data_IF_716964119876
#
_entry.id   IF_716964119876
#
_cell.length_a   1.000
_cell.length_b   1.000
_cell.length_c   1.000
_cell.angle_alpha   90.00
_cell.angle_beta   90.00
_cell.angle_gamma   90.00
#
_symmetry.space_group_name_H-M   'P 1'
#
loop_
_entity.id
_entity.type
_entity.pdbx_description
1 polymer ?
#
# COMPACT_ATOMS: atom_id res chain seq x y z
N UNK A 1 3.63 -12.44 -14.48
CA UNK A 1 4.60 -11.50 -13.23
C UNK A 1 6.07 -12.53 -13.98
N UNK A 2 6.70 -11.41 -15.03
CA UNK A 2 8.51 -11.76 -14.66
C UNK A 2 8.76 -11.01 -13.58
N UNK A 3 9.45 -11.59 -12.63
CA UNK A 3 9.63 -11.08 -11.15
C UNK A 3 10.71 -10.07 -11.53
N UNK A 4 11.53 -9.64 -12.83
CA UNK A 4 12.79 -8.84 -13.19
C UNK A 4 12.23 -7.46 -12.46
N UNK A 5 13.52 -7.28 -11.35
CA UNK A 5 13.24 -6.43 -10.70
C UNK A 5 13.02 -5.18 -10.47
N UNK A 6 13.36 -4.86 -12.06
CA UNK A 6 12.71 -3.53 -12.57
C UNK A 6 11.34 -3.54 -12.68
N UNK A 7 10.48 -2.11 -11.77
CA UNK A 7 9.43 -2.28 -11.92
C UNK A 7 8.56 -3.60 -10.75
N UNK A 8 9.56 -4.17 -10.65
CA UNK A 8 8.98 -5.44 -9.51
C UNK A 8 8.31 -5.14 -8.45
N UNK A 9 6.70 -5.31 -8.31
CA UNK A 9 5.88 -4.85 -7.74
C UNK A 9 5.55 -6.02 -6.35
N UNK A 10 6.66 -6.50 -5.89
CA UNK A 10 6.86 -7.62 -4.90
C UNK A 10 6.47 -7.08 -3.52
N UNK A 11 6.34 -5.52 -3.10
CA UNK A 11 5.45 -5.16 -2.19
C UNK A 11 3.84 -5.09 -2.28
N UNK A 12 3.65 -5.29 -3.39
CA UNK A 12 2.61 -4.36 -3.90
C UNK A 12 1.50 -6.01 -3.62
N UNK A 13 1.35 -6.97 -2.89
CA UNK A 13 0.67 -8.02 -2.87
C UNK A 13 1.40 -9.16 -1.12
N UNK A 14 0.35 -9.03 -0.65
CA UNK A 14 0.90 -10.10 0.86
C UNK A 14 0.74 -11.42 0.02
N UNK A 15 1.64 -12.26 -0.04
CA UNK A 15 1.82 -13.35 -0.79
C UNK A 15 1.48 -14.79 0.52
N UNK A 16 1.36 -14.67 1.40
CA UNK A 16 1.16 -15.37 2.89
C UNK A 16 0.24 -16.09 2.30
N UNK A 17 -0.80 -15.79 2.13
CA UNK A 17 -2.26 -16.81 1.70
C UNK A 17 -1.89 -17.91 0.72
N UNK A 18 -1.56 -17.62 -0.52
CA UNK A 18 -0.58 -18.42 -1.31
C UNK A 18 -0.07 -19.48 -0.57
N UNK A 19 0.75 -19.62 0.30
CA UNK A 19 1.54 -20.26 0.72
C UNK A 19 1.05 -20.93 2.42
N UNK A 20 -0.08 -20.61 2.83
CA UNK A 20 -0.69 -21.35 3.70
C UNK A 20 -1.46 -22.40 3.02
N UNK A 21 -1.72 -22.21 1.64
CA UNK A 21 -2.46 -23.49 1.78
C UNK A 21 -1.75 -24.97 0.97
N UNK A 22 -0.35 -24.41 0.92
CA UNK A 22 1.04 -25.15 0.69
C UNK A 22 1.72 -25.94 1.85
N UNK A 23 1.60 -24.99 3.22
CA UNK A 23 2.27 -25.44 4.20
C UNK A 23 2.69 -26.46 4.98
N UNK A 24 3.42 -27.43 5.50
CA UNK A 24 3.79 -28.15 6.49
C UNK A 24 4.07 -27.50 7.42
N UNK A 25 4.34 -28.01 8.63
CA UNK A 25 4.28 -27.48 10.07
C UNK A 25 5.60 -26.57 9.94
N UNK A 26 6.15 -26.28 9.30
CA UNK A 26 7.55 -25.75 9.18
C UNK A 26 7.20 -24.19 8.57
N UNK A 27 6.06 -23.81 8.08
CA UNK A 27 5.93 -22.41 8.10
C UNK A 27 5.54 -21.54 8.39
N UNK A 28 4.73 -22.29 9.82
CA UNK A 28 4.30 -21.64 11.26
C UNK A 28 5.09 -20.85 11.41
N UNK A 29 6.50 -21.09 11.99
CA UNK A 29 7.94 -20.85 12.75
C UNK A 29 8.39 -19.74 12.39
N UNK A 30 7.77 -18.82 10.80
CA UNK A 30 9.02 -17.90 10.65
C UNK A 30 8.30 -16.69 10.39
N UNK A 31 6.86 -17.18 9.94
CA UNK A 31 5.72 -15.28 9.92
C UNK A 31 6.25 -14.28 10.87
N UNK A 32 6.82 -14.86 11.94
CA UNK A 32 7.57 -13.93 13.28
C UNK A 32 9.35 -13.91 12.96
N UNK A 33 9.59 -12.99 12.60
CA UNK A 33 10.88 -12.84 12.53
C UNK A 33 11.55 -13.22 14.11
N UNK A 34 11.94 -14.34 15.20
CA UNK A 34 12.55 -14.21 15.48
C UNK A 34 13.47 -15.09 15.33
N UNK A 35 14.45 -14.40 14.88
CA UNK A 35 16.22 -15.01 14.76
C UNK A 35 16.34 -14.93 16.39
N UNK A 36 16.75 -15.88 16.74
CA UNK A 36 17.59 -16.40 18.49
C UNK A 36 19.05 -16.08 18.21
N UNK A 37 19.12 -14.57 18.14
CA UNK A 37 20.33 -14.16 18.01
C UNK A 37 20.62 -12.62 17.96
N UNK A 38 20.16 -11.93 17.60
CA UNK A 38 20.36 -10.23 17.32
C UNK A 38 19.21 -9.43 16.81
N UNK A 39 19.15 -8.43 17.91
CA UNK A 39 17.78 -7.52 17.20
C UNK A 39 16.38 -8.02 16.68
N UNK A 40 15.26 -8.02 17.61
CA UNK A 40 14.08 -8.33 17.76
C UNK A 40 13.38 -7.28 16.35
N UNK A 41 12.87 -7.35 15.35
CA UNK A 41 12.40 -6.57 14.58
C UNK A 41 11.12 -6.08 14.94
N UNK A 42 10.54 -4.69 15.22
CA UNK A 42 9.41 -4.75 15.51
C UNK A 42 8.06 -5.36 15.04
N UNK A 43 7.13 -5.70 16.05
CA UNK A 43 6.13 -6.20 15.21
C UNK A 43 5.11 -4.93 14.61
N UNK A 44 4.54 -4.91 13.39
CA UNK A 44 3.72 -4.54 13.04
C UNK A 44 2.22 -4.30 13.75
N UNK A 45 1.79 -3.42 13.91
CA UNK A 45 -0.09 -3.58 14.38
C UNK A 45 -0.75 -4.00 13.29
N UNK A 46 -0.84 -3.41 12.39
CA UNK A 46 -1.81 -4.37 11.27
C UNK A 46 -1.29 -5.88 10.58
N UNK A 47 -0.55 -6.39 10.94
CA UNK A 47 0.04 -7.92 10.67
C UNK A 47 0.22 -7.57 8.91
N UNK A 48 0.72 -6.74 8.15
CA UNK A 48 0.81 -6.63 7.07
C UNK A 48 2.40 -7.00 7.22
N UNK A 49 3.26 -7.92 6.08
CA UNK A 49 4.25 -8.68 5.92
C UNK A 49 5.17 -7.24 5.47
N UNK A 50 4.56 -6.79 4.15
CA UNK A 50 5.18 -5.40 3.19
C UNK A 50 4.86 -4.15 3.19
N UNK A 51 5.29 -3.37 3.75
CA UNK A 51 4.93 -2.03 3.48
C UNK A 51 6.03 -0.98 2.71
N UNK A 52 5.19 0.40 1.92
CA UNK A 52 6.00 1.26 1.05
C UNK A 52 5.88 2.74 2.20
N UNK A 53 6.65 2.82 3.13
CA UNK A 53 6.92 4.09 3.71
C UNK A 53 6.94 5.01 2.72
N UNK A 54 6.30 6.03 2.35
CA UNK A 54 6.03 7.48 1.97
C UNK A 54 6.67 8.79 2.70
N UNK A 55 7.63 9.20 2.04
CA UNK A 55 7.67 10.26 2.02
C UNK A 55 6.49 11.34 2.87
N UNK A 56 7.07 12.56 3.63
CA UNK A 56 6.13 13.77 3.61
C UNK A 56 5.73 14.07 2.30
N UNK A 57 6.58 14.19 1.62
CA UNK A 57 6.43 15.00 -0.11
C UNK A 57 5.54 14.41 -0.86
N UNK A 58 5.90 12.56 -0.71
CA UNK A 58 5.00 11.88 -1.20
C UNK A 58 3.77 11.98 -1.02
N UNK A 59 3.46 12.34 0.52
CA UNK A 59 2.04 12.39 1.58
C UNK A 59 1.22 13.71 0.86
N UNK A 60 2.13 14.83 0.73
CA UNK A 60 1.39 15.80 0.06
C UNK A 60 0.67 15.97 -1.38
N UNK A 61 1.81 15.33 -1.97
CA UNK A 61 1.85 14.56 -3.44
C UNK A 61 0.37 14.15 -3.64
N UNK A 62 0.19 13.03 -3.08
CA UNK A 62 -0.93 12.56 -3.15
C UNK A 62 -2.42 13.22 -2.95
N UNK A 63 -2.10 13.90 -1.34
CA UNK A 63 -3.19 14.94 -0.83
C UNK A 63 -3.81 15.88 -2.37
N UNK A 64 -2.94 16.56 -2.57
CA UNK A 64 -2.65 17.62 -3.76
C UNK A 64 -3.50 16.93 -5.37
N UNK A 65 -3.34 15.79 -5.41
CA UNK A 65 -3.83 15.18 -6.63
C UNK A 65 -5.61 14.51 -5.88
N UNK A 66 -5.96 14.58 -4.69
CA UNK A 66 -6.88 14.10 -4.16
C UNK A 66 -6.85 12.51 -3.82
N UNK A 67 -6.04 12.20 -4.13
CA UNK A 67 -5.87 10.82 -3.75
C UNK A 67 -5.37 10.48 -2.15
N UNK A 68 -5.76 11.07 -1.30
CA UNK A 68 -5.90 10.51 0.11
C UNK A 68 -6.20 9.32 0.48
N UNK A 69 -7.02 9.23 0.04
CA UNK A 69 -7.74 7.89 -0.14
C UNK A 69 -7.02 6.60 0.02
N UNK A 70 -6.02 6.31 -1.00
CA UNK A 70 -5.16 5.43 -1.25
C UNK A 70 -4.01 5.37 -0.33
N UNK A 71 -3.97 6.67 1.12
CA UNK A 71 -3.10 6.33 2.13
C UNK A 71 -3.63 5.66 3.78
N UNK A 72 -2.42 5.14 3.66
CA UNK A 72 -2.82 4.29 5.28
C UNK A 72 -1.56 4.70 6.48
N UNK A 73 -1.83 4.61 7.81
CA UNK A 73 -0.95 4.37 8.49
C UNK A 73 -0.18 3.09 8.97
N UNK A 74 0.58 3.15 9.02
CA UNK A 74 1.34 1.61 10.19
C UNK A 74 1.83 2.48 11.52
N UNK A 75 1.28 1.26 12.80
CA UNK A 75 2.42 1.58 13.71
C UNK A 75 2.96 -0.17 14.07
N UNK A 76 3.56 0.45 15.00
CA UNK A 76 4.71 -1.43 15.56
C UNK A 76 4.09 -0.60 17.53
N UNK A 77 4.51 -2.43 17.35
CA UNK A 77 4.63 -2.60 18.75
C UNK A 77 6.18 -2.17 19.51
N UNK A 78 5.70 -1.62 20.89
CA UNK A 78 6.99 -1.14 21.51
C UNK A 78 8.32 -2.55 21.81
N UNK A 79 9.09 -2.16 21.77
CA UNK A 79 10.05 -3.36 22.26
C UNK A 79 10.37 -3.83 23.69
N UNK A 80 9.84 -2.34 24.32
CA UNK A 80 10.36 -2.33 25.70
C UNK A 80 9.33 -1.14 26.19
N UNK A 81 9.22 -1.30 27.90
CA UNK A 81 8.44 -0.22 28.30
C UNK A 81 9.21 1.59 28.18
N UNK A 82 10.33 1.32 27.75
CA UNK A 82 11.12 2.69 27.82
C UNK A 82 10.59 3.97 26.48
N UNK A 83 10.49 2.79 25.57
CA UNK A 83 10.01 3.13 24.62
C UNK A 83 8.67 2.83 23.55
N UNK A 84 7.62 2.63 24.89
CA UNK A 84 6.46 2.50 24.38
C UNK A 84 5.44 3.68 25.05
N UNK A 85 4.12 3.75 24.68
CA UNK A 85 3.45 4.66 24.96
C UNK A 85 2.06 3.88 24.76
N UNK A 86 1.20 3.85 25.86
CA UNK A 86 -0.21 2.77 25.84
C UNK A 86 -1.69 3.67 24.76
N UNK A 87 -1.59 2.67 23.80
CA UNK A 87 -2.63 3.22 23.27
C UNK A 87 -3.57 2.52 22.77
N UNK A 88 -4.94 2.32 23.27
CA UNK A 88 -6.12 1.12 23.34
C UNK A 88 -5.57 -0.25 24.24
N UNK A 89 -4.78 0.32 25.34
CA UNK A 89 -4.16 -1.30 25.92
C UNK A 89 -3.20 -2.18 25.21
N UNK A 90 -2.25 -1.23 23.89
CA UNK A 90 -1.42 -1.83 23.22
C UNK A 90 -0.10 -0.70 23.31
N UNK A 91 0.98 -1.73 24.11
CA UNK A 91 2.11 -0.47 23.68
C UNK A 91 2.77 -0.17 22.35
N UNK A 92 2.76 1.04 22.05
CA UNK A 92 2.82 1.76 20.86
C UNK A 92 4.26 1.92 20.73
N UNK A 93 5.02 1.92 20.02
CA UNK A 93 6.59 2.35 19.80
C UNK A 93 6.50 4.13 19.82
N UNK A 94 7.36 4.39 20.63
CA UNK A 94 6.91 5.74 20.65
C UNK A 94 8.87 6.93 20.67
N UNK A 95 8.72 7.84 20.27
CA UNK A 95 9.35 8.50 19.96
C UNK A 95 9.38 9.78 21.04
N UNK A 96 10.00 10.74 22.32
CA UNK A 96 9.86 11.21 22.92
C UNK A 96 8.29 11.21 23.77
N UNK A 97 7.95 10.22 24.03
CA UNK A 97 6.41 10.08 24.42
C UNK A 97 5.46 9.99 23.63
N UNK A 98 5.80 10.20 22.13
CA UNK A 98 4.67 9.97 20.98
C UNK A 98 4.46 9.13 19.83
N UNK A 99 3.63 8.58 20.13
CA UNK A 99 3.45 7.72 18.54
C UNK A 99 3.91 7.35 17.70
N UNK A 100 4.64 6.84 17.03
CA UNK A 100 5.62 6.55 16.06
C UNK A 100 4.68 5.95 14.78
N UNK A 101 5.09 5.91 13.52
CA UNK A 101 4.40 5.82 12.67
C UNK A 101 4.35 6.09 11.07
N UNK A 102 4.14 5.13 10.28
CA UNK A 102 4.93 5.30 8.52
C UNK A 102 3.27 5.63 7.88
N UNK A 103 3.34 6.48 6.78
CA UNK A 103 2.42 6.39 5.99
C UNK A 103 2.83 5.51 4.76
N UNK A 104 1.68 4.92 4.27
CA UNK A 104 1.96 3.77 3.10
C UNK A 104 0.86 3.96 2.17
N UNK A 105 0.60 3.22 1.40
CA UNK A 105 -0.09 2.87 0.29
C UNK A 105 -0.96 1.54 1.18
N UNK A 106 -2.66 2.16 0.60
CA UNK A 106 -3.77 0.66 1.05
C UNK A 106 -3.73 -0.49 -0.11
N UNK A 107 -3.87 -1.71 0.49
CA UNK A 107 -3.91 -3.02 0.16
C UNK A 107 -5.39 -3.39 0.12
N UNK A 108 -6.17 -2.98 -0.89
CA UNK A 108 -7.78 -3.21 -0.56
C UNK A 108 -7.73 -5.04 -1.23
N UNK A 109 -8.74 -5.53 -1.10
CA UNK A 109 -8.51 -7.22 -1.49
C UNK A 109 -8.55 -7.15 -3.13
N UNK A 110 -7.84 -7.79 -3.98
CA UNK A 110 -8.10 -7.69 -5.33
C UNK A 110 -7.93 -9.00 -6.01
N UNK A 111 -8.98 -9.41 -6.93
CA UNK A 111 -8.29 -10.99 -7.69
C UNK A 111 -7.63 -11.15 -8.65
N UNK A 112 -6.01 -11.34 -8.18
CA UNK A 112 -5.22 -11.48 -8.61
C UNK A 112 -4.64 -13.70 -8.75
N UNK A 113 -4.03 -13.21 -9.92
CA UNK A 113 -3.35 -14.87 -10.19
C UNK A 113 -1.93 -14.90 -10.70
N UNK A 114 -1.13 -14.67 -9.44
CA UNK A 114 0.09 -14.34 -9.45
C UNK A 114 0.75 -15.84 -10.05
N UNK A 115 1.78 -15.73 -10.67
CA UNK A 115 3.00 -16.98 -11.38
C UNK A 115 2.11 -18.49 -12.18
N UNK A 116 1.27 -17.48 -13.23
CA UNK A 116 0.80 -18.53 -13.96
C UNK A 116 0.19 -19.55 -13.22
N UNK A 117 -0.63 -18.90 -12.24
CA UNK A 117 -2.06 -19.36 -11.65
C UNK A 117 -3.21 -19.48 -12.72
N UNK A 118 -4.06 -20.64 -12.58
CA UNK A 118 -5.11 -20.30 -14.19
C UNK A 118 -6.19 -19.68 -13.14
N UNK A 119 -6.47 -19.55 -11.70
CA UNK A 119 -7.42 -18.84 -11.29
C UNK A 119 -7.06 -17.97 -10.01
N UNK A 120 -7.98 -17.19 -10.70
CA UNK A 120 -7.15 -15.81 -9.18
C UNK A 120 -8.03 -16.21 -7.96
N UNK A 121 -7.42 -15.25 -6.45
CA UNK A 121 -7.66 -15.24 -5.29
C UNK A 121 -7.42 -13.98 -4.89
N UNK A 122 -8.54 -13.49 -3.96
CA UNK A 122 -8.01 -12.48 -3.68
C UNK A 122 -7.49 -12.42 -2.98
N UNK A 123 -6.41 -11.36 -3.28
CA UNK A 123 -5.12 -11.15 -2.07
C UNK A 123 -4.98 -9.78 -1.89
N UNK A 124 -4.57 -9.33 -0.40
CA UNK A 124 -4.09 -7.72 -0.83
C UNK A 124 -3.67 -7.22 -1.29
N UNK A 125 -3.73 -6.32 -2.27
CA UNK A 125 -3.07 -5.92 -3.32
C UNK A 125 -2.80 -4.34 -3.41
N UNK A 126 -1.98 -3.64 -3.52
CA UNK A 126 -1.77 -2.38 -3.39
C UNK A 126 -3.05 -1.36 -4.43
N UNK A 127 -3.29 -0.62 -3.98
CA UNK A 127 -4.37 0.16 -4.69
C UNK A 127 -3.89 0.59 -5.92
N UNK A 128 -3.04 0.54 -6.82
CA UNK A 128 -2.45 0.93 -8.13
C UNK A 128 -2.17 -0.37 -8.63
N UNK A 129 -1.69 -1.80 -8.37
CA UNK A 129 -1.37 -2.58 -8.46
C UNK A 129 -2.84 -3.48 -9.66
N UNK A 130 -2.50 -3.40 -10.87
CA UNK A 130 -3.45 -3.89 -11.81
C UNK A 130 -3.78 -5.23 -11.89
N UNK A 131 -4.77 -6.14 -11.38
CA UNK A 131 -4.84 -7.50 -11.04
C UNK A 131 -4.51 -8.39 -12.08
N UNK A 132 -5.54 -7.46 -12.94
CA UNK A 132 -4.78 -8.45 -14.95
C UNK A 132 -3.66 -8.60 -15.67
N UNK A 133 -3.23 -7.53 -15.27
CA UNK A 133 -1.51 -7.36 -15.34
C UNK A 133 -0.46 -7.79 -14.71
N UNK A 134 -0.84 -7.56 -13.57
CA UNK A 134 0.42 -7.12 -12.42
C UNK A 134 1.02 -6.38 -12.42
N UNK A 135 0.98 -4.87 -12.91
CA UNK A 135 1.69 -4.03 -13.05
C UNK A 135 1.22 -2.83 -12.62
N UNK A 136 2.36 -1.86 -11.96
CA UNK A 136 1.58 -0.77 -11.39
C UNK A 136 1.14 0.17 -11.75
N UNK A 137 -0.21 0.72 -12.06
CA UNK A 137 -1.05 2.36 -13.25
C UNK A 137 -0.16 3.02 -13.13
N UNK A 138 0.76 3.91 -11.83
CA UNK A 138 1.38 5.10 -11.55
C UNK A 138 2.79 4.75 -12.14
N UNK A 139 3.49 3.87 -12.38
CA UNK A 139 4.83 3.43 -12.78
C UNK A 139 5.63 4.85 -13.47
N UNK A 140 6.38 5.03 -13.31
CA UNK A 140 7.18 6.53 -14.12
C UNK A 140 6.70 7.45 -13.89
N UNK A 141 5.31 7.81 -13.15
CA UNK A 141 4.50 8.83 -13.04
C UNK A 141 4.73 9.85 -11.84
N UNK A 142 4.28 10.98 -11.59
CA UNK A 142 4.72 11.86 -10.69
C UNK A 142 4.13 11.40 -8.92
N UNK A 143 3.60 10.49 -9.48
CA UNK A 143 3.16 9.82 -8.10
C UNK A 143 3.68 8.45 -7.70
N UNK A 144 4.48 8.02 -8.48
CA UNK A 144 5.49 6.69 -8.64
C UNK A 144 6.10 6.73 -7.19
N UNK A 145 6.39 6.29 -5.95
CA UNK A 145 7.10 6.73 -4.85
C UNK A 145 8.19 5.86 -5.21
N UNK A 146 9.54 6.74 -4.87
CA UNK A 146 10.78 6.19 -5.06
C UNK A 146 10.77 4.86 -3.89
N UNK A 147 10.49 5.13 -2.92
CA UNK A 147 10.55 3.42 -2.24
C UNK A 147 10.08 2.20 -3.13
N UNK A 148 8.99 2.51 -3.89
CA UNK A 148 8.67 1.29 -4.80
C UNK A 148 9.45 1.29 -6.20
N UNK A 149 10.50 2.22 -6.61
CA UNK A 149 11.15 1.79 -7.57
C UNK A 149 12.73 1.76 -6.54
N UNK A 150 12.99 1.72 -5.86
CA UNK A 150 13.84 0.86 -4.90
C UNK A 150 14.20 -0.62 -3.79
N UNK A 151 12.63 -0.94 -3.91
CA UNK A 151 11.84 -1.91 -3.35
C UNK A 151 13.07 -3.31 -3.22
N UNK A 152 13.79 -3.96 -4.17
CA UNK A 152 14.28 -5.01 -4.30
C UNK A 152 15.91 -4.21 -3.63
N UNK A 153 16.20 -3.15 -4.22
CA UNK A 153 17.28 -2.79 -3.98
C UNK A 153 17.79 -2.78 -2.55
N UNK A 154 16.32 -1.92 -1.67
CA UNK A 154 17.48 -1.62 -0.63
C UNK A 154 16.82 -2.91 0.14
N UNK A 155 16.20 -3.99 0.30
CA UNK A 155 16.13 -5.05 0.78
C UNK A 155 17.23 -5.98 0.77
N UNK A 156 17.84 -5.86 -0.27
CA UNK A 156 19.10 -6.63 -0.62
C UNK A 156 20.56 -5.72 -0.08
N UNK A 157 20.57 -4.72 -0.20
CA UNK A 157 21.86 -3.72 0.65
C UNK A 157 21.61 -3.96 1.84
N UNK A 158 20.39 -4.28 2.69
CA UNK A 158 20.29 -4.65 4.23
C UNK A 158 20.60 -5.85 4.43
N UNK A 159 20.71 -6.74 3.87
CA UNK A 159 20.54 -7.89 3.88
C UNK A 159 19.54 -8.43 4.20
N UNK A 160 18.05 -8.23 3.70
CA UNK A 160 17.51 -8.49 3.61
C UNK A 160 16.43 -9.37 2.90
N UNK A 161 16.17 -10.60 2.92
CA UNK A 161 15.00 -11.62 2.57
C UNK A 161 13.88 -10.74 1.75
N UNK A 162 13.69 -10.55 0.61
CA UNK A 162 12.72 -10.26 0.12
C UNK A 162 11.14 -10.88 -0.55
N UNK A 163 10.07 -11.12 -0.52
CA UNK A 163 9.17 -11.44 -0.36
C UNK A 163 9.02 -12.34 -1.47
N UNK A 164 9.74 -11.91 -2.52
CA UNK A 164 9.61 -12.46 -3.85
C UNK A 164 10.78 -13.85 -3.90
N UNK A 165 12.12 -13.67 -2.98
CA UNK A 165 12.63 -14.51 -2.99
C UNK A 165 12.04 -15.91 -2.14
N UNK A 166 11.53 -15.46 -1.25
CA UNK A 166 10.80 -16.68 -0.50
C UNK A 166 9.91 -17.81 -1.49
N UNK A 167 9.28 -16.85 -2.54
CA UNK A 167 7.97 -17.19 -3.38
C UNK A 167 8.93 -17.99 -4.31
N UNK A 168 9.98 -17.52 -4.50
CA UNK A 168 10.95 -18.07 -5.80
C UNK A 168 11.80 -19.51 -5.55
N UNK A 169 11.92 -19.37 -3.62
CA UNK A 169 12.55 -20.72 -3.11
C UNK A 169 11.66 -21.87 -3.24
N UNK A 170 10.22 -21.41 -3.30
CA UNK A 170 9.38 -22.41 -3.12
C UNK A 170 8.74 -23.19 -4.26
N UNK A 171 8.44 -21.84 -5.46
CA UNK A 171 7.96 -22.54 -6.51
C UNK A 171 8.65 -21.82 -8.26
N UNK A 172 10.37 -21.93 -7.51
CA UNK A 172 10.83 -22.04 -9.05
C UNK A 172 10.97 -20.28 -9.67
N UNK A 173 11.69 -19.93 -10.27
CA UNK A 173 12.04 -19.11 -11.24
C UNK A 173 13.46 -18.48 -12.01
N UNK A 174 13.88 -17.87 -12.91
CA UNK A 174 14.76 -17.58 -13.33
C UNK A 174 15.49 -16.22 -11.75
N UNK A 175 16.74 -16.69 -11.54
CA UNK A 175 17.21 -15.71 -10.51
C UNK A 175 17.51 -14.54 -10.58
N UNK A 176 17.40 -13.53 -10.17
CA UNK A 176 17.40 -11.78 -10.34
C UNK A 176 19.02 -11.31 -10.12
N UNK A 177 19.93 -12.49 -9.40
CA UNK A 177 21.24 -12.31 -8.98
C UNK A 177 22.50 -12.39 -9.96
N UNK A 178 21.93 -12.55 -11.12
CA UNK A 178 22.87 -12.48 -12.55
C UNK A 178 23.13 -11.21 -13.00
N UNK A 179 21.75 -10.38 -13.10
CA UNK A 179 22.31 -9.05 -13.43
C UNK A 179 22.86 -7.95 -12.11
N UNK A 180 23.93 -7.86 -11.94
CA UNK A 180 25.03 -6.82 -11.04
C UNK A 180 24.43 -5.65 -10.29
N UNK A 181 24.15 -6.35 -8.91
CA UNK A 181 24.15 -5.31 -8.12
C UNK A 181 25.27 -4.35 -7.81
N UNK A 182 26.47 -4.68 -8.18
CA UNK A 182 27.89 -4.17 -7.87
C UNK A 182 27.72 -2.97 -8.42
N UNK A 183 26.81 -2.24 -9.22
CA UNK A 183 26.49 -0.75 -9.63
C UNK A 183 25.09 -0.66 -8.89
N UNK A 184 25.01 -0.93 -7.78
CA UNK A 184 24.18 -0.10 -6.63
C UNK A 184 25.51 1.32 -6.04
N UNK A 185 24.64 2.34 -7.18
CA UNK A 185 25.13 3.87 -6.95
C UNK A 185 25.53 4.06 -5.31
N UNK A 186 26.34 4.24 -4.80
CA UNK A 186 26.61 4.88 -3.62
C UNK A 186 25.04 5.92 -3.11
N UNK A 187 24.54 6.69 -4.50
CA UNK A 187 23.28 7.64 -4.18
C UNK A 187 22.46 6.74 -3.73
N UNK A 188 22.05 5.50 -3.53
CA UNK A 188 20.91 4.79 -3.65
C UNK A 188 20.55 4.52 -2.13
N UNK A 189 22.01 4.16 -1.76
CA UNK A 189 21.78 4.40 -0.31
C UNK A 189 21.69 5.71 0.68
N UNK A 190 21.78 6.42 -0.11
CA UNK A 190 21.45 8.20 0.36
C UNK A 190 20.04 8.13 0.58
N UNK A 191 19.07 7.68 -0.20
CA UNK A 191 17.99 7.78 -0.17
C UNK A 191 16.99 6.92 1.25
N UNK A 192 18.00 6.09 1.83
CA UNK A 192 17.42 5.23 3.14
C UNK A 192 16.62 5.49 3.96
N UNK A 193 16.98 7.52 4.13
CA UNK A 193 16.71 8.25 5.39
C UNK A 193 16.48 7.35 6.82
N UNK A 194 17.96 7.39 7.17
CA UNK A 194 18.08 6.53 8.37
C UNK A 194 18.54 7.65 9.36
N UNK A 195 18.41 6.94 10.74
CA UNK A 195 18.58 8.00 11.35
C UNK A 195 17.70 9.19 12.08
N UNK A 196 17.90 9.99 12.56
CA UNK A 196 17.12 11.30 13.09
C UNK A 196 16.58 11.93 11.93
N UNK A 197 16.91 11.79 10.88
CA UNK A 197 16.61 12.68 9.28
C UNK A 197 15.72 12.26 9.20
N UNK A 198 15.24 10.71 9.31
CA UNK A 198 14.42 9.92 8.59
C UNK A 198 12.42 10.97 9.58
N UNK A 199 12.92 11.57 11.05
CA UNK A 199 11.48 11.80 11.61
C UNK A 199 11.08 13.12 11.00
N UNK A 200 10.17 13.34 11.09
CA UNK A 200 9.32 14.14 10.06
C UNK A 200 9.68 14.19 8.81
N UNK A 201 10.48 13.18 7.81
CA UNK A 201 10.28 13.15 6.38
C UNK A 201 9.73 11.76 6.23
N UNK A 202 9.85 10.58 6.84
CA UNK A 202 9.57 9.62 6.77
C UNK A 202 8.71 8.88 7.94
N UNK A 203 9.37 8.89 8.71
CA UNK A 203 8.91 8.53 10.22
C UNK A 203 8.11 9.00 10.78
N UNK A 204 7.13 9.24 11.00
CA UNK A 204 6.72 10.38 11.57
C UNK A 204 5.41 10.39 13.50
N UNK A 205 5.65 11.07 13.98
CA UNK A 205 5.29 10.91 15.91
C UNK A 205 4.41 11.85 15.85
N UNK A 206 2.94 10.88 16.24
CA UNK A 206 1.66 11.70 17.00
C UNK A 206 2.11 12.59 17.87
N UNK A 207 1.33 14.17 18.21
CA UNK A 207 1.71 14.33 18.62
C UNK A 207 1.00 14.33 19.81
N UNK A 208 -0.09 13.90 20.08
CA UNK A 208 -0.70 13.77 21.28
C UNK A 208 -1.72 11.59 21.16
N UNK A 209 -0.77 11.58 21.97
CA UNK A 209 -1.69 9.58 22.35
C UNK A 209 -3.08 9.56 22.62
N UNK A 210 -3.62 10.61 23.12
CA UNK A 210 -4.58 10.56 23.19
C UNK A 210 -6.08 10.40 21.91
N UNK A 211 -5.54 11.52 21.23
CA UNK A 211 -6.26 11.65 19.82
C UNK A 211 -6.52 10.48 18.68
N UNK A 212 -5.21 9.32 19.50
CA UNK A 212 -5.76 8.16 18.66
C UNK A 212 -6.31 7.01 19.49
N UNK A 213 -7.01 7.41 20.20
CA UNK A 213 -8.29 6.49 21.17
C UNK A 213 -9.23 5.79 20.38
N UNK A 214 -8.86 4.68 20.13
CA UNK A 214 -9.57 3.42 19.29
C UNK A 214 -8.93 3.55 17.88
N UNK A 215 -7.89 4.33 17.73
CA UNK A 215 -7.63 4.12 15.95
C UNK A 215 -6.64 2.89 15.90
N UNK A 216 -5.78 3.07 16.97
CA UNK A 216 -5.00 1.76 16.89
C UNK A 216 -5.80 0.41 17.22
N UNK A 217 -7.03 0.01 17.93
CA UNK A 217 -7.76 -1.24 18.05
C UNK A 217 -8.68 -1.39 16.76
N UNK A 218 -8.76 -0.31 15.85
CA UNK A 218 -9.90 -0.60 14.57
C UNK A 218 -8.51 -0.53 13.35
N UNK A 219 -6.73 -0.21 13.87
CA UNK A 219 -6.15 -0.67 12.55
C UNK A 219 -5.83 -1.90 12.92
N UNK A 220 -5.69 -2.54 13.86
CA UNK A 220 -5.23 -3.97 13.91
C UNK A 220 -6.46 -5.35 14.13
N UNK A 221 -7.75 -4.35 13.38
CA UNK A 221 -8.83 -5.12 12.85
C UNK A 221 -9.32 -5.11 11.43
N UNK A 222 -8.20 -3.78 10.50
CA UNK A 222 -8.77 -3.82 9.50
C UNK A 222 -9.67 -2.83 9.41
N UNK A 223 -10.10 -2.26 10.54
CA UNK A 223 -11.32 -1.41 10.08
C UNK A 223 -11.14 0.41 10.44
N UNK A 224 -10.03 0.56 9.97
CA UNK A 224 -9.70 2.36 9.95
C UNK A 224 -10.95 2.96 9.28
N UNK A 225 -11.40 4.17 10.12
CA UNK A 225 -12.57 4.87 9.89
C UNK A 225 -11.31 5.85 8.48
N UNK A 226 -12.25 6.95 7.92
CA UNK A 226 -11.62 8.04 7.37
C UNK A 226 -10.78 8.72 7.90
N UNK A 227 -11.60 9.44 9.20
CA UNK A 227 -11.64 10.16 9.99
C UNK A 227 -9.65 9.71 10.89
N UNK A 228 -10.03 8.22 11.11
CA UNK A 228 -8.68 7.82 11.65
C UNK A 228 -7.52 7.85 10.71
N UNK A 229 -7.41 7.91 9.35
CA UNK A 229 -6.71 8.33 8.16
C UNK A 229 -7.12 9.69 7.92
N UNK A 230 -7.36 10.09 8.25
CA UNK A 230 -7.30 11.47 7.83
C UNK A 230 -6.05 12.07 9.00
N UNK A 231 -6.59 11.96 9.92
CA UNK A 231 -5.66 12.51 11.52
C UNK A 231 -4.14 11.67 10.93
N UNK A 232 -3.88 10.89 10.61
CA UNK A 232 -2.69 10.37 10.97
C UNK A 232 -1.98 11.05 9.40
N UNK A 233 -2.60 11.26 8.34
CA UNK A 233 -2.00 11.62 7.40
C UNK A 233 -1.38 12.95 7.26
N UNK A 234 -3.02 13.77 8.51
CA UNK A 234 -2.67 15.45 8.17
C UNK A 234 -1.38 15.29 9.18
N UNK A 235 -0.91 14.61 9.68
CA UNK A 235 0.14 14.81 11.21
C UNK A 235 1.15 14.02 10.07
N UNK A 236 1.43 13.93 9.10
CA UNK A 236 2.53 13.45 8.57
C UNK A 236 2.69 14.32 7.26
N UNK A 237 1.91 14.84 6.76
CA UNK A 237 1.79 16.86 5.81
C UNK A 237 2.28 17.37 6.91
N UNK A 238 2.15 17.41 7.76
CA UNK A 238 2.65 18.94 8.43
C UNK A 238 3.64 18.56 9.49
N UNK A 239 4.26 17.51 9.48
CA UNK A 239 5.56 17.42 9.62
C UNK A 239 6.70 18.03 9.52
N UNK A 240 7.76 18.15 10.35
CA UNK A 240 8.57 19.02 10.11
C UNK A 240 10.23 18.29 10.13
N UNK A 241 10.97 18.06 8.87
CA UNK A 241 11.96 16.85 9.39
C UNK A 241 13.22 17.05 9.89
N UNK A 242 13.57 16.53 10.59
CA UNK A 242 14.85 16.49 12.03
C UNK A 242 14.01 16.54 12.90
N UNK A 243 12.69 16.70 13.45
CA UNK A 243 11.85 17.78 14.29
C UNK A 243 10.95 16.64 14.19
N UNK A 244 10.40 16.99 15.89
CA UNK A 244 9.14 16.29 16.28
C UNK A 244 7.75 17.59 15.93
N UNK A 245 8.05 18.70 15.41
CA UNK A 245 6.86 19.72 15.73
C UNK A 245 6.30 19.32 14.03
N UNK A 246 4.96 20.13 13.88
CA UNK A 246 4.06 19.64 13.24
C UNK A 246 3.58 21.30 12.69
N UNK A 247 3.24 21.71 11.85
CA UNK A 247 2.58 22.76 11.46
C UNK A 247 1.06 22.43 11.06
N UNK A 248 0.57 23.84 12.33
CA UNK A 248 -0.95 23.52 12.00
C UNK A 248 -1.47 23.74 10.85
N UNK A 249 -1.24 24.98 10.32
CA UNK A 249 -1.74 25.54 8.61
C UNK A 249 -1.41 24.42 7.60
N UNK A 250 -0.50 23.54 7.90
CA UNK A 250 -0.70 22.02 6.62
C UNK A 250 -1.58 21.14 7.54
N UNK A 251 -1.85 20.75 8.60
CA UNK A 251 -2.53 19.57 9.27
C UNK A 251 -4.19 19.96 8.66
N UNK A 252 -4.39 21.46 9.40
CA UNK A 252 -5.53 21.85 8.75
C UNK A 252 -5.77 21.65 7.98
N UNK A 253 -4.91 21.88 6.24
CA UNK A 253 -5.69 21.93 4.93
C UNK A 253 -5.46 20.24 5.02
N UNK A 254 -4.48 19.69 5.28
CA UNK A 254 -4.32 18.10 5.27
C UNK A 254 -5.49 17.04 5.84
N UNK A 255 -6.07 17.57 6.70
CA UNK A 255 -7.46 16.93 7.18
C UNK A 255 -8.29 17.15 6.30
N UNK A 256 -9.02 18.44 5.85
CA UNK A 256 -9.82 18.71 4.68
C UNK A 256 -9.45 17.71 3.67
N UNK A 257 -8.28 17.72 3.19
CA UNK A 257 -7.94 17.26 1.19
C UNK A 257 -8.08 15.80 1.82
N UNK A 258 -8.26 15.41 2.94
CA UNK A 258 -7.92 13.58 2.98
C UNK A 258 -9.40 13.31 3.47
N UNK A 259 -10.27 14.24 4.07
CA UNK A 259 -11.53 13.33 3.95
C UNK A 259 -12.35 13.92 3.12
N UNK A 260 -12.17 15.06 2.13
CA UNK A 260 -12.99 15.39 0.59
C UNK A 260 -12.33 13.97 -0.18
N UNK A 261 -11.37 14.14 0.00
CA UNK A 261 -10.67 12.86 -1.30
C UNK A 261 -10.80 11.85 -1.03
N UNK A 262 -11.61 11.37 0.24
CA UNK A 262 -11.92 9.73 0.86
C UNK A 262 -13.83 9.68 0.91
N UNK A 263 -14.80 11.11 0.44
CA UNK A 263 -15.78 11.14 0.20
C UNK A 263 -15.96 11.05 -1.00
N UNK A 264 -16.25 8.74 -1.38
CA UNK A 264 -16.66 8.57 -2.75
C UNK A 264 -17.72 9.51 -3.57
N UNK A 265 -17.78 9.51 -4.33
CA UNK A 265 -18.48 10.48 -5.40
C UNK A 265 -20.19 9.67 -5.34
N UNK A 266 -20.88 9.56 -5.41
CA UNK A 266 -22.58 8.62 -5.35
C UNK A 266 -22.07 8.17 -6.60
N UNK A 267 -21.64 7.01 -6.49
CA UNK A 267 -21.17 6.19 -8.16
C UNK A 267 -22.95 5.83 -8.58
N UNK A 268 -23.09 6.00 -9.79
CA UNK A 268 -24.41 5.72 -9.92
C UNK A 268 -24.36 4.78 -11.25
N UNK A 269 -22.87 4.48 -11.27
CA UNK A 269 -22.14 3.23 -12.21
C UNK A 269 -22.32 2.03 -11.66
N UNK A 270 -22.68 1.77 -10.22
CA UNK A 270 -22.55 0.23 -9.81
C UNK A 270 -24.34 -0.14 -9.87
N UNK A 271 -25.22 0.28 -10.74
CA UNK A 271 -26.18 -0.17 -10.90
C UNK A 271 -26.65 -1.31 -11.89
N UNK A 272 -25.77 -2.36 -12.03
CA UNK A 272 -25.29 -3.24 -12.88
C UNK A 272 -26.81 -4.72 -11.93
N UNK A 273 -28.19 -4.23 -11.94
CA UNK A 273 -28.72 -5.16 -11.58
C UNK A 273 -29.56 -5.52 -12.70
N UNK A 274 -29.62 -6.70 -13.07
CA UNK A 274 -30.24 -7.61 -14.02
C UNK A 274 -31.69 -6.72 -14.83
N UNK A 275 -31.64 -6.57 -16.18
CA UNK A 275 -32.92 -6.68 -16.75
C UNK A 275 -32.74 -6.00 -18.40
N UNK A 276 -32.57 -7.21 -19.69
CA UNK A 276 -33.40 -6.73 -20.87
C UNK A 276 -32.97 -5.98 -21.90
N UNK A 277 -32.55 -6.17 -22.54
CA UNK A 277 -32.11 -5.73 -23.72
C UNK A 277 -33.06 -4.52 -24.34
N UNK A 278 -32.62 -3.74 -24.82
CA UNK A 278 -33.26 -2.91 -26.21
C UNK A 278 -31.99 -2.38 -26.73
N UNK A 279 -31.64 -2.82 -27.84
CA UNK A 279 -30.59 -1.82 -28.61
C UNK A 279 -30.84 -0.50 -28.95
N UNK A 280 -30.28 0.54 -28.72
CA UNK A 280 -29.91 2.05 -30.00
C UNK A 280 -28.74 2.73 -29.46
N UNK A 281 -27.99 2.40 -30.71
CA UNK A 281 -26.75 3.19 -31.13
C UNK A 281 -26.80 4.43 -31.14
N UNK A 282 -26.22 5.38 -30.63
CA UNK A 282 -25.80 6.56 -30.61
C UNK A 282 -24.15 7.03 -30.59
N UNK A 283 -23.85 7.19 -31.93
CA UNK A 283 -22.01 7.42 -31.96
C UNK A 283 -22.41 9.01 -31.56
N UNK A 284 -21.82 9.21 -29.89
CA UNK A 284 -21.86 10.39 -29.88
C UNK A 284 -20.65 10.55 -29.05
N UNK A 285 -19.41 10.76 -29.32
CA UNK A 285 -17.84 11.43 -28.50
C UNK A 285 -18.47 11.55 -26.97
N UNK A 286 -19.13 10.21 -26.16
CA UNK A 286 -19.05 10.86 -24.52
C UNK A 286 -17.53 11.65 -24.35
N UNK A 287 -17.02 12.56 -24.30
CA UNK A 287 -16.39 13.06 -23.21
C UNK A 287 -16.46 12.56 -21.70
N UNK A 288 -15.96 11.65 -21.58
CA UNK A 288 -16.29 11.12 -19.89
C UNK A 288 -16.44 12.04 -18.86
N UNK A 289 -17.42 11.87 -18.43
CA UNK A 289 -17.42 13.25 -17.19
C UNK A 289 -16.15 13.37 -16.13
N UNK A 290 -15.48 14.16 -16.56
CA UNK A 290 -14.89 14.27 -15.79
C UNK A 290 -15.23 14.48 -13.82
N UNK A 291 -14.86 13.38 -13.35
CA UNK A 291 -15.02 13.15 -12.18
C UNK A 291 -13.82 14.36 -11.49
N UNK A 292 -14.39 15.01 -10.58
CA UNK A 292 -14.00 16.15 -10.08
C UNK A 292 -13.00 15.43 -8.81
N UNK A 293 -13.39 13.92 -8.27
CA UNK A 293 -12.38 13.29 -7.26
C UNK A 293 -11.95 12.18 -7.75
N UNK A 294 -11.03 11.69 -7.66
CA UNK A 294 -10.20 10.80 -7.13
C UNK A 294 -10.72 9.27 -7.80
N UNK A 295 -10.12 8.60 -8.94
CA UNK A 295 -10.95 6.80 -9.12
C UNK A 295 -10.51 6.13 -7.97
N UNK A 296 -9.48 6.60 -7.26
CA UNK A 296 -9.11 5.57 -6.25
C UNK A 296 -10.10 4.85 -4.93
N UNK A 297 -10.46 6.57 -4.64
CA UNK A 297 -11.61 6.20 -2.89
C UNK A 297 -12.79 5.37 -3.93
N UNK A 298 -13.50 5.64 -4.57
CA UNK A 298 -14.77 4.53 -5.39
C UNK A 298 -13.80 3.08 -5.85
N UNK A 299 -12.60 3.04 -6.10
CA UNK A 299 -12.26 1.55 -6.91
C UNK A 299 -12.08 1.11 -5.60
N UNK A 300 -11.04 1.61 -4.25
CA UNK A 300 -11.13 0.70 -2.82
C UNK A 300 -12.15 0.06 -2.29
N UNK A 301 -13.38 1.05 -2.27
CA UNK A 301 -15.41 0.82 -2.03
C UNK A 301 -15.76 -0.41 -2.85
N UNK A 302 -15.53 -0.47 -4.03
CA UNK A 302 -16.15 -1.39 -4.67
C UNK A 302 -15.45 -2.67 -4.67
N UNK A 303 -14.00 -2.63 -4.69
CA UNK A 303 -13.03 -3.99 -4.12
C UNK A 303 -13.60 -4.64 -2.64
N UNK A 304 -14.28 -3.39 -1.74
CA UNK A 304 -14.26 -4.22 -0.62
C UNK A 304 -15.72 -4.64 -0.79
N UNK A 305 -16.46 -3.93 -1.12
CA UNK A 305 -18.38 -3.99 -1.30
C UNK A 305 -18.50 -5.75 -2.12
N UNK A 306 -16.81 -5.75 -3.12
CA UNK A 306 -17.49 -7.24 -4.38
C UNK A 306 -16.66 -8.55 -3.64
N UNK A 307 -15.52 -7.87 -2.96
CA UNK A 307 -15.00 -9.33 -1.89
C UNK A 307 -16.03 -9.47 -0.83
N UNK A 308 -16.55 -9.01 -0.07
CA UNK A 308 -17.43 -8.76 1.31
C UNK A 308 -18.95 -9.67 0.55
N UNK A 309 -19.67 -9.46 -0.88
CA UNK A 309 -20.38 -9.52 -1.52
C UNK A 309 -20.21 -11.18 -1.91
N UNK A 310 -18.57 -11.15 -2.42
CA UNK A 310 -17.60 -12.74 -3.63
C UNK A 310 -18.50 -13.94 -2.92
N UNK A 311 -19.02 -14.10 -1.58
CA UNK A 311 -19.73 -15.50 -1.56
C UNK A 311 -18.52 -16.83 -1.76
N UNK A 312 -17.37 -16.62 -1.35
CA UNK A 312 -16.17 -17.43 -1.69
C UNK A 312 -15.84 -17.90 -3.01
N UNK A 313 -16.58 -16.72 -4.02
CA UNK A 313 -15.78 -16.78 -5.21
C UNK A 313 -15.00 -15.77 -5.79
N UNK A 314 -14.10 -15.97 -6.78
CA UNK A 314 -13.17 -15.04 -7.35
C UNK A 314 -13.21 -14.65 -8.60
N UNK A 315 -14.07 -13.63 -9.24
CA UNK A 315 -14.40 -13.11 -10.20
C UNK A 315 -12.78 -13.15 -11.42
N UNK A 316 -12.71 -13.31 -12.68
CA UNK A 316 -11.54 -12.55 -13.25
C UNK A 316 -11.01 -11.41 -13.11
N UNK A 317 -9.49 -11.56 -12.86
CA UNK A 317 -8.79 -10.01 -12.97
C UNK A 317 -9.54 -9.20 -13.77
N UNK A 318 -9.85 -9.43 -14.66
CA UNK A 318 -10.08 -8.12 -15.93
C UNK A 318 -11.72 -7.16 -15.65
N UNK A 319 -12.20 -8.17 -14.46
CA UNK A 319 -13.11 -6.77 -13.84
C UNK A 319 -12.42 -5.45 -13.22
N UNK A 320 -11.20 -5.55 -13.43
CA UNK A 320 -10.32 -3.97 -13.11
C UNK A 320 -10.80 -2.85 -13.81
N UNK A 321 -11.04 -3.31 -15.19
CA UNK A 321 -11.64 -2.07 -16.47
C UNK A 321 -12.79 -1.46 -15.64
N UNK A 322 -13.49 -2.66 -15.00
CA UNK A 322 -15.01 -1.81 -14.44
C UNK A 322 -14.93 -1.41 -13.24
N UNK A 323 -13.72 -1.80 -12.34
CA UNK A 323 -13.75 -0.93 -11.17
C UNK A 323 -13.13 0.30 -10.80
N UNK A 324 -11.85 0.20 -11.57
CA UNK A 324 -10.77 1.25 -11.69
C UNK A 324 -10.96 2.33 -13.14
N UNK A 325 -10.47 1.18 -14.61
CA UNK A 325 -10.15 2.25 -15.47
C UNK A 325 -12.28 3.15 -15.80
N UNK A 326 -12.99 2.42 -15.86
CA UNK A 326 -14.66 3.08 -15.86
C UNK A 326 -13.99 4.10 -15.23
N UNK A 327 -13.39 4.32 -13.78
CA UNK A 327 -13.72 5.36 -12.51
C UNK A 327 -12.50 6.47 -12.87
N UNK A 328 -11.57 6.27 -13.85
CA UNK A 328 -10.32 6.72 -14.73
C UNK A 328 -8.91 6.74 -13.92
N UNK A 329 -9.16 5.20 -13.71
CA UNK A 329 -7.30 4.82 -13.42
C UNK A 329 -6.99 4.98 -14.91
N UNK A 330 -5.43 5.33 -14.88
CA UNK A 330 -4.67 4.92 -16.19
C UNK A 330 -4.63 3.08 -16.67
N UNK A 331 -4.40 3.25 -17.83
CA UNK A 331 -3.91 1.99 -18.63
C UNK A 331 -2.55 1.28 -17.97
N UNK A 332 -2.59 0.26 -17.96
CA UNK A 332 -1.20 -0.67 -17.59
C UNK A 332 -0.76 -0.45 -19.19
N UNK A 333 0.32 -0.43 -19.14
CA UNK A 333 1.37 -0.86 -20.39
C UNK A 333 1.18 -2.73 -20.21
N UNK A 334 1.42 -3.15 -21.34
CA UNK A 334 0.98 -4.35 -21.60
C UNK A 334 2.80 -5.03 -20.99
N UNK A 335 2.77 -6.33 -20.71
CA UNK A 335 4.19 -6.27 -20.61
C UNK A 335 5.46 -6.77 -22.25
N UNK A 336 4.70 -6.74 -22.82
CA UNK A 336 5.13 -6.68 -24.92
C UNK A 336 5.21 -5.21 -25.30
N UNK A 337 5.04 -4.31 -24.09
CA UNK A 337 5.29 -2.76 -24.48
C UNK A 337 6.90 -2.25 -24.01
N UNK A 338 6.84 -3.10 -22.62
CA UNK A 338 8.18 -2.78 -21.88
C UNK A 338 9.38 -3.49 -22.35
N UNK A 339 9.14 -5.00 -23.12
CA UNK A 339 10.18 -5.26 -23.31
C UNK A 339 11.01 -5.18 -24.98
N UNK A 340 10.38 -3.80 -25.26
CA UNK A 340 10.93 -3.20 -26.77
C UNK A 340 11.72 -1.76 -26.23
N UNK A 341 12.19 -1.55 -24.87
CA UNK A 341 13.40 -0.67 -24.68
C UNK A 341 14.53 -1.59 -24.40
#
# INVERSE_FOLDING_TARGET
MEVNCAGCAGCCLDWRPLLETDADEHSRSRGRIRDEGDAVARDPVDDDPSFVPLTRDEVRGFLERGMGAALTPRFWRARSEREAVEVDGRPIAAIADRPAFFVGLRKPPKPVAPFGRERPTWLPACVFLDPATLQCRIHDGDLFPDECGAYPTYNLALDRETECERVESIFGGERLLEEDLDDADEDVLDGLLLGTAAIGEKLFCHPDPDDLEGTIERLAADELTVEDRAETIAVAAASSPGTLAISDHHYERAVASAVESSAAAPSSLDSDDAGDGSTQSDTGERSAPQADGSWVAGAIDAWHRRHANAGGETPPPTIAATIEERRGAPETPGWDDLEAE
#
